data_IF_943185210651
#
_entry.id   IF_943185210651
#
_cell.length_a   1.000
_cell.length_b   1.000
_cell.length_c   1.000
_cell.angle_alpha   90.00
_cell.angle_beta   90.00
_cell.angle_gamma   90.00
#
_symmetry.space_group_name_H-M   'P 1'
#
loop_
_entity.id
_entity.type
_entity.pdbx_description
1 polymer ?
#
# COMPACT_ATOMS: atom_id res chain seq x y z
N UNK A 1 -2.38 13.89 8.84
CA UNK A 1 -1.50 13.96 8.46
C UNK A 1 -0.83 12.51 9.05
N UNK A 2 -0.16 11.41 8.63
CA UNK A 2 0.26 10.83 9.29
C UNK A 2 1.73 10.02 9.94
N UNK A 3 2.03 9.52 10.77
CA UNK A 3 3.39 9.16 11.23
C UNK A 3 4.64 8.72 10.55
N UNK A 4 5.82 9.59 10.95
CA UNK A 4 6.98 9.03 10.32
C UNK A 4 7.63 7.87 11.00
N UNK A 5 8.07 6.89 10.93
CA UNK A 5 8.82 6.10 11.53
C UNK A 5 10.26 5.83 11.53
N UNK A 6 11.52 5.87 12.22
CA UNK A 6 12.99 5.73 11.69
C UNK A 6 12.92 3.69 12.16
N UNK A 7 13.27 2.99 10.70
CA UNK A 7 13.93 1.81 11.61
C UNK A 7 15.31 1.86 10.54
N UNK A 8 16.09 1.78 11.03
CA UNK A 8 17.74 1.20 10.72
C UNK A 8 17.74 2.44 9.64
N UNK A 9 18.27 1.92 8.16
CA UNK A 9 18.12 3.11 7.01
C UNK A 9 16.60 3.48 6.38
N UNK A 10 16.12 2.95 7.02
CA UNK A 10 14.57 3.62 6.43
C UNK A 10 13.91 4.51 7.20
N UNK A 11 12.79 5.11 6.59
CA UNK A 11 12.00 6.11 6.80
C UNK A 11 10.56 5.30 6.52
N UNK A 12 9.86 4.72 7.18
CA UNK A 12 8.44 4.22 7.17
C UNK A 12 7.44 5.43 7.49
N UNK A 13 6.48 5.22 5.79
CA UNK A 13 5.40 6.51 6.22
C UNK A 13 4.03 5.30 6.70
N UNK A 14 3.57 5.67 7.71
CA UNK A 14 2.88 4.70 8.30
C UNK A 14 1.00 5.06 7.63
N UNK A 15 0.77 4.20 6.89
CA UNK A 15 -0.23 4.85 6.21
C UNK A 15 -1.47 4.11 6.65
N UNK A 16 -0.98 2.67 7.13
CA UNK A 16 -2.14 2.20 8.18
C UNK A 16 -3.01 2.65 9.13
N UNK A 17 -2.13 3.48 9.44
CA UNK A 17 -3.01 4.63 10.66
C UNK A 17 -3.84 6.05 10.15
N UNK A 18 -4.48 5.85 8.99
CA UNK A 18 -5.61 6.28 8.36
C UNK A 18 -6.57 6.25 8.98
N UNK A 19 -7.52 6.90 9.06
CA UNK A 19 -8.78 6.27 9.74
C UNK A 19 -9.54 5.48 9.13
N UNK A 20 -9.71 5.12 7.94
CA UNK A 20 -9.72 3.87 7.24
C UNK A 20 -8.81 2.39 6.99
N UNK A 21 -7.69 2.90 7.68
CA UNK A 21 -6.72 1.98 7.69
C UNK A 21 -5.77 1.41 6.21
N UNK A 22 -5.68 2.42 5.23
CA UNK A 22 -5.14 1.98 4.22
C UNK A 22 -5.04 3.78 3.81
N UNK A 23 -3.76 3.69 2.72
CA UNK A 23 -2.85 4.91 1.59
C UNK A 23 -4.44 5.18 0.72
N UNK A 24 -5.33 4.49 0.32
CA UNK A 24 -6.98 4.77 -0.71
C UNK A 24 -7.67 5.74 -0.08
N UNK A 25 -7.27 5.88 1.16
CA UNK A 25 -8.44 6.51 2.13
C UNK A 25 -8.11 8.15 1.75
N UNK A 26 -6.87 8.20 1.35
CA UNK A 26 -6.76 9.92 0.74
C UNK A 26 -7.70 10.49 -0.70
N UNK A 27 -7.92 9.34 -1.39
CA UNK A 27 -8.59 9.13 -2.56
C UNK A 27 -9.84 9.62 -2.49
N UNK A 28 -10.48 10.42 -3.43
CA UNK A 28 -11.61 10.17 -3.54
C UNK A 28 -12.63 9.20 -3.40
N UNK A 29 -14.07 8.79 -3.04
CA UNK A 29 -14.74 7.42 -3.72
C UNK A 29 -14.79 7.23 -5.14
N UNK A 30 -14.38 5.92 -5.65
CA UNK A 30 -14.80 5.19 -6.59
C UNK A 30 -16.41 5.33 -6.81
N UNK A 31 -16.50 5.33 -8.67
CA UNK A 31 -17.91 5.06 -8.94
C UNK A 31 -18.32 3.85 -8.47
N UNK A 32 -19.79 3.48 -8.41
CA UNK A 32 -20.48 2.70 -8.08
C UNK A 32 -19.79 1.11 -8.82
N UNK A 33 -19.49 0.40 -8.43
CA UNK A 33 -19.46 -1.40 -9.57
C UNK A 33 -17.95 -0.82 -9.61
N UNK A 34 -16.99 -0.13 -9.21
CA UNK A 34 -15.59 -0.17 -9.46
C UNK A 34 -14.94 -1.33 -8.82
N UNK A 35 -13.87 -1.64 -9.60
CA UNK A 35 -13.33 -3.34 -8.91
C UNK A 35 -11.65 -2.45 -7.95
N UNK A 36 -11.77 -2.79 -6.93
CA UNK A 36 -10.92 -2.42 -5.97
C UNK A 36 -10.36 -3.82 -5.18
N UNK A 37 -9.09 -3.47 -4.66
CA UNK A 37 -8.22 -4.34 -3.79
C UNK A 37 -8.94 -4.52 -2.59
N UNK A 38 -8.91 -5.59 -1.58
CA UNK A 38 -9.53 -5.35 -0.54
C UNK A 38 -9.49 -4.17 0.73
N UNK A 39 -8.07 -3.43 0.46
CA UNK A 39 -7.86 -2.50 1.47
C UNK A 39 -8.21 -1.06 0.93
N UNK A 40 -8.80 -0.88 -0.14
CA UNK A 40 -9.27 -0.06 -1.40
C UNK A 40 -10.76 -0.47 -1.09
N UNK A 41 -11.29 -1.55 -1.17
CA UNK A 41 -12.50 -1.84 -0.52
C UNK A 41 -13.13 -1.21 0.72
N UNK A 42 -12.25 -1.90 1.87
CA UNK A 42 -12.47 -1.34 2.93
C UNK A 42 -12.68 0.27 3.41
N UNK A 43 -11.63 0.84 2.36
CA UNK A 43 -11.54 2.20 2.63
C UNK A 43 -13.15 3.15 2.28
N UNK A 44 -13.82 2.19 1.05
CA UNK A 44 -14.65 3.31 0.51
C UNK A 44 -16.10 2.51 1.08
N UNK A 45 -16.17 0.75 1.70
CA UNK A 45 -17.48 0.41 2.45
C UNK A 45 -18.13 0.98 2.79
N UNK A 46 -17.80 2.07 4.14
CA UNK A 46 -19.19 3.06 4.31
C UNK A 46 -19.56 3.87 3.73
N UNK A 47 -19.11 4.34 2.33
CA UNK A 47 -20.23 5.32 1.74
C UNK A 47 -21.28 4.82 1.01
N UNK A 48 -21.27 2.97 1.01
CA UNK A 48 -22.50 2.49 1.03
C UNK A 48 -22.29 2.39 -0.72
N UNK A 49 -22.98 1.57 -1.99
CA UNK A 49 -23.04 1.22 -3.57
C UNK A 49 -22.35 0.13 -3.46
N UNK A 50 -22.09 -0.38 -4.74
CA UNK A 50 -21.91 -1.91 -4.88
C UNK A 50 -20.47 -1.47 -5.50
N UNK A 51 -19.78 -2.51 -5.27
CA UNK A 51 -18.28 -2.47 -5.23
C UNK A 51 -17.62 -3.83 -6.13
N UNK A 52 -16.72 -4.34 -7.06
CA UNK A 52 -16.44 -5.47 -7.62
C UNK A 52 -14.98 -5.50 -6.39
N UNK A 53 -14.51 -6.53 -6.46
CA UNK A 53 -13.22 -6.96 -5.90
C UNK A 53 -12.20 -7.82 -6.77
N UNK A 54 -10.75 -7.17 -6.88
CA UNK A 54 -9.89 -7.72 -6.98
C UNK A 54 -8.90 -8.54 -6.30
N UNK A 55 -7.81 -9.40 -6.96
CA UNK A 55 -6.88 -9.62 -6.22
C UNK A 55 -6.73 -10.39 -4.96
N UNK A 56 -6.08 -10.57 -4.14
CA UNK A 56 -6.49 -11.54 -3.00
C UNK A 56 -7.22 -10.93 -2.02
N UNK A 57 -8.47 -11.16 -1.75
CA UNK A 57 -9.26 -10.29 -0.84
C UNK A 57 -9.46 -11.68 0.44
N UNK A 58 -8.54 -10.91 1.60
CA UNK A 58 -8.87 -12.28 2.48
C UNK A 58 -10.11 -12.59 3.24
N UNK A 59 -10.41 -13.57 4.13
CA UNK A 59 -11.85 -13.76 5.09
C UNK A 59 -12.00 -12.58 5.77
N UNK A 60 -10.95 -12.17 6.50
CA UNK A 60 -10.98 -10.83 7.57
C UNK A 60 -11.38 -9.69 6.63
N UNK A 61 -11.24 -9.32 5.18
CA UNK A 61 -11.59 -8.46 4.73
C UNK A 61 -13.33 -8.99 4.21
N UNK A 62 -13.23 -9.73 3.84
CA UNK A 62 -14.65 -10.15 3.33
C UNK A 62 -16.12 -10.07 4.52
N UNK A 63 -15.59 -10.72 5.72
CA UNK A 63 -16.36 -9.93 6.87
C UNK A 63 -16.39 -9.05 7.53
N UNK A 64 -15.49 -7.68 7.54
CA UNK A 64 -15.44 -6.22 7.40
C UNK A 64 -16.44 -6.03 6.57
N UNK A 65 -16.35 -6.37 5.09
CA UNK A 65 -17.05 -5.86 4.18
C UNK A 65 -18.87 -5.80 4.07
N UNK A 66 -18.41 -7.13 4.87
CA UNK A 66 -20.25 -7.83 4.89
C UNK A 66 -21.20 -7.11 5.91
N UNK A 67 -19.87 -6.60 7.39
CA UNK A 67 -20.26 -6.46 8.33
C UNK A 67 -21.00 -4.54 8.03
N UNK A 68 -20.01 -3.92 7.25
CA UNK A 68 -20.51 -3.11 6.26
C UNK A 68 -21.58 -2.32 5.51
N UNK A 69 -21.77 -3.69 5.65
CA UNK A 69 -23.41 -4.00 4.52
C UNK A 69 -22.86 -3.32 2.87
N UNK A 70 -22.19 -3.91 2.85
CA UNK A 70 -20.82 -3.61 0.80
C UNK A 70 -21.71 -4.30 0.08
N UNK A 71 -22.61 -4.38 -1.31
CA UNK A 71 -22.91 -5.46 -2.03
C UNK A 71 -21.44 -5.63 -2.70
N UNK A 72 -21.51 -6.68 -3.21
CA UNK A 72 -20.18 -6.88 -4.12
C UNK A 72 -20.63 -7.64 -5.39
N UNK A 73 -20.29 -6.52 -6.54
CA UNK A 73 -20.23 -6.95 -7.53
C UNK A 73 -19.57 -8.10 -8.29
N UNK A 74 -20.45 -8.86 -9.14
CA UNK A 74 -19.29 -10.12 -10.11
C UNK A 74 -18.20 -9.09 -10.97
N UNK A 75 -18.40 -8.07 -11.18
CA UNK A 75 -17.48 -7.99 -12.03
C UNK A 75 -17.36 -5.95 -12.30
N UNK A 76 -16.07 -5.13 -12.22
CA UNK A 76 -16.99 -4.35 -12.36
C UNK A 76 -14.84 -3.76 -13.21
N UNK A 77 -14.94 -2.53 -13.74
CA UNK A 77 -13.51 -2.09 -14.25
C UNK A 77 -12.84 -1.80 -13.24
N UNK A 78 -11.49 -2.02 -12.96
CA UNK A 78 -10.29 -1.81 -12.37
C UNK A 78 -10.19 -0.45 -11.73
N UNK A 79 -10.87 0.16 -10.35
CA UNK A 79 -10.35 1.84 -10.18
C UNK A 79 -8.81 2.08 -10.38
N UNK A 80 -8.76 3.30 -10.60
CA UNK A 80 -7.46 4.14 -11.30
C UNK A 80 -7.27 5.44 -10.45
N UNK A 81 -7.46 5.67 -9.04
CA UNK A 81 -7.05 6.97 -8.69
C UNK A 81 -6.24 8.36 -9.18
N UNK A 82 -6.51 8.79 -9.28
CA UNK A 82 -5.63 10.44 -10.25
C UNK A 82 -4.28 10.22 -8.72
N UNK A 83 -3.24 9.57 -9.59
CA UNK A 83 -1.61 10.22 -8.68
C UNK A 83 -1.92 11.25 -8.25
N UNK A 84 -2.39 13.09 -8.60
CA UNK A 84 -2.20 14.43 -8.25
C UNK A 84 -2.58 14.27 -6.72
N UNK A 85 -3.59 13.33 -6.32
CA UNK A 85 -4.44 13.36 -5.26
C UNK A 85 -3.27 13.03 -3.75
N UNK A 86 -2.57 12.15 -4.34
CA UNK A 86 -1.59 11.41 -3.50
C UNK A 86 -0.20 12.57 -3.46
N UNK A 87 -0.25 13.14 -5.02
CA UNK A 87 0.83 14.20 -4.48
C UNK A 87 0.61 15.31 -3.67
N UNK A 88 -0.35 15.64 -3.61
CA UNK A 88 -1.15 16.62 -2.84
C UNK A 88 -1.15 16.24 -1.41
N UNK A 89 -1.38 14.94 -1.02
CA UNK A 89 -1.59 14.65 0.58
C UNK A 89 -0.34 13.68 0.85
N UNK A 90 -0.38 12.89 0.81
CA UNK A 90 1.01 11.74 1.05
C UNK A 90 2.35 12.38 0.67
N UNK A 91 2.49 13.04 -0.51
CA UNK A 91 3.02 13.69 -1.12
C UNK A 91 3.75 14.89 -0.16
N UNK A 92 2.89 15.60 -0.16
CA UNK A 92 2.87 16.98 0.20
C UNK A 92 3.35 16.24 1.66
N UNK A 93 2.85 16.28 2.70
CA UNK A 93 3.17 15.78 4.01
C UNK A 93 4.46 15.52 3.55
N UNK A 94 5.17 13.92 3.34
CA UNK A 94 6.66 13.78 3.20
C UNK A 94 7.58 14.97 2.41
N UNK A 95 7.21 15.31 1.48
CA UNK A 95 8.18 17.12 1.20
C UNK A 95 8.08 17.87 2.70
N UNK A 96 6.95 18.18 3.50
CA UNK A 96 7.35 18.75 4.28
C UNK A 96 8.38 18.19 5.63
N UNK A 97 7.63 16.73 6.10
CA UNK A 97 8.41 15.94 6.88
C UNK A 97 9.81 15.19 6.67
N UNK A 98 10.11 15.15 5.50
CA UNK A 98 11.37 15.01 5.01
C UNK A 98 12.76 15.84 5.27
N UNK A 99 13.87 15.74 6.09
CA UNK A 99 14.71 16.83 6.42
C UNK A 99 16.12 16.82 4.82
N UNK A 100 16.31 15.77 4.26
CA UNK A 100 17.13 14.93 3.52
C UNK A 100 16.45 14.30 2.10
N UNK A 101 17.06 13.97 1.00
CA UNK A 101 16.36 13.01 -0.40
C UNK A 101 16.47 12.30 0.10
N UNK A 102 15.26 11.69 0.07
CA UNK A 102 15.55 10.00 0.15
C UNK A 102 15.62 9.41 -1.52
N UNK A 103 16.77 8.57 -0.87
CA UNK A 103 17.26 7.63 -2.58
C UNK A 103 16.47 7.02 -3.54
N UNK A 104 15.53 5.95 -2.44
CA UNK A 104 13.99 5.51 -2.80
C UNK A 104 12.96 6.11 -2.33
N UNK A 105 11.63 5.47 -2.84
CA UNK A 105 10.30 5.90 -2.43
C UNK A 105 9.57 4.10 -2.68
N UNK A 106 9.44 3.39 -2.42
CA UNK A 106 8.83 1.88 -1.88
C UNK A 106 7.45 1.76 -2.02
N UNK A 107 6.53 1.49 -2.83
CA UNK A 107 5.37 1.23 -2.59
C UNK A 107 4.89 -0.24 -2.79
N UNK A 108 3.84 -1.16 -2.47
CA UNK A 108 3.28 -2.37 -3.09
C UNK A 108 2.43 -1.57 -4.53
N UNK A 109 2.45 -2.46 -5.21
CA UNK A 109 2.34 -3.11 -6.55
C UNK A 109 0.50 -2.02 -6.66
N UNK A 110 -0.17 -2.56 -5.82
CA UNK A 110 -1.59 -2.43 -5.73
C UNK A 110 -2.01 -0.85 -4.89
N UNK A 111 -0.98 0.03 -4.75
CA UNK A 111 -0.48 1.23 -4.07
C UNK A 111 -0.08 1.95 -5.64
N UNK A 112 -0.11 1.75 -6.49
CA UNK A 112 1.30 2.20 -7.55
C UNK A 112 0.49 3.84 -7.67
N UNK A 113 -0.83 4.06 -8.11
CA UNK A 113 -1.11 5.62 -7.88
C UNK A 113 -0.65 6.68 -7.07
N UNK A 114 -0.66 5.58 -5.96
CA UNK A 114 0.06 6.39 -4.29
C UNK A 114 1.61 6.61 -4.52
N UNK A 115 2.49 5.61 -5.06
CA UNK A 115 3.79 6.26 -5.26
C UNK A 115 4.00 6.90 -6.65
N UNK A 116 3.16 6.72 -7.78
CA UNK A 116 3.13 7.99 -8.83
C UNK A 116 3.30 9.82 -8.16
N UNK A 117 2.43 9.48 -7.61
CA UNK A 117 1.77 10.81 -6.56
C UNK A 117 3.05 11.21 -5.62
N UNK A 118 3.86 10.56 -4.58
CA UNK A 118 4.39 10.75 -4.20
C UNK A 118 6.04 11.39 -5.02
N UNK A 119 6.29 10.11 -5.96
CA UNK A 119 7.85 10.92 -6.32
C UNK A 119 7.17 11.53 -7.61
N UNK A 120 5.96 12.26 -8.31
CA UNK A 120 5.85 13.28 -8.67
C UNK A 120 6.68 14.56 -7.83
N UNK A 121 5.67 14.46 -6.32
CA UNK A 121 5.54 15.82 -5.62
C UNK A 121 6.95 15.48 -5.07
N UNK A 122 7.79 14.48 -4.51
CA UNK A 122 8.83 15.01 -4.10
C UNK A 122 10.22 15.08 -5.05
N UNK A 123 10.04 15.00 -6.25
CA UNK A 123 10.83 15.34 -7.48
C UNK A 123 11.51 16.58 -7.61
N UNK A 124 9.50 17.71 -7.18
CA UNK A 124 9.50 18.86 -7.15
C UNK A 124 10.86 19.28 -6.44
N UNK A 125 10.90 19.34 -5.52
CA UNK A 125 11.97 19.25 -4.75
C UNK A 125 13.72 18.65 -4.88
N UNK A 126 13.10 17.26 -5.22
CA UNK A 126 14.70 16.59 -5.24
C UNK A 126 14.50 15.46 -6.31
N UNK A 127 14.92 16.01 -7.29
CA UNK A 127 15.06 15.43 -8.96
C UNK A 127 15.49 14.14 -8.63
N UNK A 128 16.25 13.82 -8.20
CA UNK A 128 17.04 12.35 -8.37
C UNK A 128 16.10 11.17 -7.42
N UNK A 129 15.10 11.45 -6.80
CA UNK A 129 14.45 10.32 -6.19
C UNK A 129 13.94 9.30 -7.04
N UNK A 130 14.45 8.03 -6.77
CA UNK A 130 13.68 7.39 -7.80
C UNK A 130 12.33 6.56 -6.92
N UNK A 131 11.50 6.17 -7.67
CA UNK A 131 10.17 4.95 -7.60
C UNK A 131 10.64 3.66 -7.47
N UNK A 132 10.28 2.80 -6.29
CA UNK A 132 10.47 1.22 -6.43
C UNK A 132 8.54 0.99 -6.27
N UNK A 133 8.84 -0.06 -6.88
CA UNK A 133 7.23 -0.68 -6.76
C UNK A 133 7.57 -2.60 -6.75
N UNK A 134 7.18 -3.11 -5.25
CA UNK A 134 7.41 -4.09 -5.14
C UNK A 134 5.38 -5.39 -5.64
N UNK A 135 6.08 -6.39 -6.64
CA UNK A 135 5.70 -7.42 -6.68
C UNK A 135 5.06 -8.92 -6.84
N UNK A 136 4.59 -9.60 -6.74
CA UNK A 136 4.69 -10.70 -6.46
C UNK A 136 5.54 -11.80 -7.63
N UNK A 137 6.52 -12.45 -6.58
CA UNK A 137 7.25 -13.43 -7.10
C UNK A 137 6.43 -14.71 -8.23
N UNK A 138 5.44 -14.88 -7.39
CA UNK A 138 4.75 -16.25 -7.75
C UNK A 138 2.99 -15.97 -7.10
N UNK A 139 3.06 -16.37 -5.89
CA UNK A 139 2.06 -16.03 -5.25
C UNK A 139 1.64 -14.81 -4.74
N UNK A 140 0.28 -14.16 -5.39
CA UNK A 140 -0.42 -12.78 -5.21
C UNK A 140 -0.45 -12.99 -3.92
N UNK A 141 -0.24 -11.41 -2.69
CA UNK A 141 -0.80 -11.45 -1.68
C UNK A 141 -1.63 -10.00 -1.66
N UNK A 142 -2.17 -9.46 -0.66
CA UNK A 142 -3.12 -8.05 -0.81
C UNK A 142 -2.27 -7.36 -1.11
N UNK A 143 -2.72 -6.25 -1.88
CA UNK A 143 -1.78 -5.00 -2.77
C UNK A 143 -0.88 -5.44 -3.02
N UNK A 144 -0.08 -6.49 -3.69
CA UNK A 144 1.17 -7.47 -3.73
C UNK A 144 0.49 -8.34 -5.17
N UNK A 145 0.20 -7.93 -6.54
CA UNK A 145 -0.16 -8.35 -7.75
C UNK A 145 1.40 -8.79 -8.26
N UNK A 146 1.05 -10.30 -9.44
CA UNK A 146 2.16 -9.98 -10.02
C UNK A 146 2.81 -9.25 -11.03
N UNK A 147 1.78 -7.96 -11.66
CA UNK A 147 2.07 -7.45 -12.32
C UNK A 147 1.46 -6.03 -12.21
N UNK A 148 2.07 -4.65 -12.38
CA UNK A 148 1.29 -3.73 -12.23
C UNK A 148 1.77 -2.78 -13.46
N UNK A 149 0.75 -2.40 -13.83
CA UNK A 149 0.66 -1.40 -15.18
C UNK A 149 1.10 0.17 -14.71
N UNK A 150 2.47 0.51 -14.54
CA UNK A 150 3.46 1.49 -14.47
C UNK A 150 4.40 2.06 -15.12
N UNK A 151 4.67 2.99 -15.42
CA UNK A 151 5.14 3.73 -16.41
C UNK A 151 7.06 3.02 -16.38
N UNK A 152 8.06 2.74 -16.92
CA UNK A 152 9.35 2.03 -17.41
C UNK A 152 10.58 2.77 -16.22
N UNK A 153 10.06 3.94 -15.99
CA UNK A 153 11.06 4.63 -15.36
C UNK A 153 10.74 4.15 -13.24
N UNK A 154 9.85 3.21 -13.35
CA UNK A 154 9.34 2.73 -11.45
C UNK A 154 10.29 1.79 -11.58
N UNK A 155 11.07 1.05 -10.99
CA UNK A 155 11.80 0.13 -10.94
C UNK A 155 10.58 -1.13 -9.86
N UNK A 156 11.13 -2.37 -10.76
CA UNK A 156 10.05 -3.26 -10.36
C UNK A 156 10.98 -4.15 -9.53
N UNK A 157 10.73 -4.85 -8.12
CA UNK A 157 11.39 -5.68 -7.42
C UNK A 157 10.23 -6.77 -7.12
N UNK A 158 10.47 -7.80 -7.29
CA UNK A 158 9.61 -9.17 -7.05
C UNK A 158 10.05 -10.03 -6.11
N UNK A 159 8.92 -9.96 -5.15
CA UNK A 159 8.71 -10.35 -3.69
C UNK A 159 8.26 -11.72 -3.87
N UNK A 160 8.79 -12.62 -2.66
CA UNK A 160 7.93 -13.85 -2.06
C UNK A 160 7.16 -13.82 -1.73
N UNK A 161 6.29 -14.72 -1.06
CA UNK A 161 5.24 -14.85 0.05
C UNK A 161 6.19 -15.16 1.23
N UNK A 162 7.24 -15.83 1.50
CA UNK A 162 8.35 -15.79 2.28
C UNK A 162 8.58 -14.80 2.68
N UNK A 163 9.19 -13.86 1.78
CA UNK A 163 9.89 -12.74 2.28
C UNK A 163 8.91 -11.79 2.56
N UNK A 164 7.93 -11.66 2.24
CA UNK A 164 6.70 -10.93 2.79
C UNK A 164 6.36 -11.01 4.29
N UNK A 165 6.32 -12.70 4.61
CA UNK A 165 6.02 -12.93 5.85
C UNK A 165 6.67 -12.79 6.55
N UNK A 166 8.14 -12.89 6.88
CA UNK A 166 8.98 -13.13 7.09
C UNK A 166 9.36 -11.53 7.40
N UNK A 167 9.18 -10.61 6.88
CA UNK A 167 9.40 -9.14 6.65
C UNK A 167 8.42 -8.56 7.85
N UNK A 168 6.63 -9.22 7.63
CA UNK A 168 6.04 -8.92 8.71
C UNK A 168 6.65 -9.50 10.17
N UNK A 169 6.86 -10.65 9.95
CA UNK A 169 7.15 -11.32 11.40
C UNK A 169 8.34 -10.19 12.32
N UNK A 170 9.41 -10.14 11.32
CA UNK A 170 10.19 -8.81 11.75
C UNK A 170 10.07 -7.57 11.88
N UNK A 171 8.81 -6.92 11.28
CA UNK A 171 8.64 -5.74 11.66
C UNK A 171 7.79 -5.64 12.67
N UNK A 172 7.01 -6.70 13.11
CA UNK A 172 6.66 -6.77 14.57
C UNK A 172 7.04 -7.07 15.58
N UNK A 173 7.98 -8.04 15.70
CA UNK A 173 8.50 -8.00 16.52
C UNK A 173 9.91 -6.49 17.12
N UNK A 174 10.46 -6.19 15.99
CA UNK A 174 11.76 -4.94 15.81
C UNK A 174 10.77 -3.87 16.37
N UNK A 175 9.51 -3.53 15.71
CA UNK A 175 8.68 -2.03 16.01
C UNK A 175 7.37 -2.31 16.71
N UNK A 176 7.43 -3.84 17.39
CA UNK A 176 5.58 -3.65 17.66
C UNK A 176 4.80 -3.09 16.56
N UNK A 177 4.30 -2.91 14.91
CA UNK A 177 4.21 -2.47 14.00
C UNK A 177 3.30 -3.99 13.38
N UNK A 178 1.90 -4.29 13.57
CA UNK A 178 1.18 -4.86 12.98
C UNK A 178 1.09 -4.25 11.38
N UNK A 179 1.82 -4.42 10.43
CA UNK A 179 1.87 -4.54 9.06
C UNK A 179 1.24 -5.34 8.26
N UNK A 180 0.33 -5.32 6.91
CA UNK A 180 -0.02 -6.28 6.49
C UNK A 180 1.29 -6.66 5.26
N UNK A 181 1.41 -7.93 4.53
CA UNK A 181 2.37 -8.28 3.83
C UNK A 181 3.54 -7.51 3.20
N UNK A 182 2.20 -7.05 2.42
CA UNK A 182 3.02 -5.85 1.51
C UNK A 182 3.79 -4.81 1.84
N UNK A 183 2.89 -3.73 3.11
CA UNK A 183 3.39 -2.88 3.43
C UNK A 183 4.90 -3.56 4.60
N UNK A 184 4.98 -4.42 5.12
CA UNK A 184 5.98 -5.32 5.48
C UNK A 184 7.32 -5.18 5.02
N UNK A 185 6.77 -5.89 3.56
CA UNK A 185 8.00 -5.97 2.37
C UNK A 185 8.85 -4.83 2.05
N UNK A 186 7.57 -3.78 2.28
CA UNK A 186 8.35 -2.40 1.74
C UNK A 186 9.16 -1.86 2.74
N UNK A 187 8.64 -2.28 3.97
CA UNK A 187 9.61 -1.68 5.59
C UNK A 187 10.48 -2.39 5.07
N UNK A 188 10.62 -3.92 4.67
CA UNK A 188 12.40 -4.45 4.73
C UNK A 188 13.13 -4.02 3.68
N UNK A 189 12.46 -4.04 2.29
CA UNK A 189 12.92 -3.54 1.34
C UNK A 189 13.99 -2.05 1.76
N UNK A 190 13.36 -1.20 2.09
CA UNK A 190 13.48 0.38 2.48
C UNK A 190 14.78 0.06 3.47
N UNK A 191 14.71 -0.48 4.63
CA UNK A 191 15.59 -0.83 5.68
C UNK A 191 16.37 -1.65 4.90
N UNK A 192 17.13 -2.64 3.97
CA UNK A 192 18.21 -2.29 3.48
C UNK A 192 18.80 -1.99 2.40
N UNK A 193 18.10 -1.46 1.99
CA UNK A 193 18.18 -0.21 0.46
C UNK A 193 18.62 1.13 0.81
N UNK A 194 18.21 1.63 1.97
CA UNK A 194 17.50 3.07 2.53
C UNK A 194 16.50 3.98 2.04
N UNK A 195 15.84 4.76 2.48
CA UNK A 195 14.92 5.61 1.61
C UNK A 195 13.64 5.48 2.44
N UNK A 196 12.50 5.58 1.73
CA UNK A 196 11.22 5.75 2.45
C UNK A 196 10.02 4.55 2.02
N UNK A 197 9.44 3.93 2.78
CA UNK A 197 8.32 2.55 2.78
C UNK A 197 7.32 3.24 2.92
N UNK A 198 6.22 3.09 1.75
CA UNK A 198 5.04 2.95 2.86
C UNK A 198 4.31 1.92 3.38
N UNK A 199 3.80 1.95 4.26
CA UNK A 199 3.32 0.90 4.85
C UNK A 199 1.56 0.92 4.97
N UNK A 200 1.39 0.53 3.95
CA UNK A 200 -0.05 0.72 3.26
C UNK A 200 -0.87 0.95 4.31
N UNK A 201 -0.94 -1.20 4.48
CA UNK A 201 -2.14 -1.33 5.19
C UNK A 201 -1.95 -2.22 6.30
N UNK A 202 -2.85 -2.55 7.41
CA UNK A 202 -3.04 -2.96 8.34
C UNK A 202 -2.99 -4.71 8.58
N UNK A 203 -2.00 -5.40 9.74
CA UNK A 203 -1.65 -6.71 9.36
C UNK A 203 -2.95 -7.60 10.06
N UNK A 204 -4.15 -6.88 10.41
CA UNK A 204 -5.05 -7.76 11.07
C UNK A 204 -6.25 -8.28 9.94
N UNK A 205 -6.06 -7.10 8.93
CA UNK A 205 -7.21 -7.97 7.83
C UNK A 205 -6.15 -9.10 6.82
N UNK A 206 -5.23 -9.38 7.93
CA UNK A 206 -4.51 -10.75 7.01
C UNK A 206 -4.10 -12.12 7.93
N UNK A 207 -4.80 -12.19 9.35
CA UNK A 207 -4.22 -12.99 9.98
C UNK A 207 -4.44 -14.68 9.29
N UNK A 208 -5.71 -15.01 8.18
CA UNK A 208 -5.73 -15.86 7.97
C UNK A 208 -4.40 -16.30 6.84
N UNK A 209 -3.77 -15.70 6.60
CA UNK A 209 -2.70 -15.63 6.06
C UNK A 209 -1.22 -16.42 6.48
N UNK A 210 -1.67 -16.40 8.19
CA UNK A 210 -0.30 -16.10 8.73
C UNK A 210 -0.21 -18.18 9.22
N UNK A 211 -1.30 -19.03 8.71
CA UNK A 211 -1.59 -19.96 9.43
C UNK A 211 -1.81 -20.72 8.46
N UNK A 212 -0.99 -20.44 6.70
CA UNK A 212 -0.54 -22.10 5.90
C UNK A 212 0.44 -22.19 5.61
N UNK A 213 1.08 -23.08 5.78
CA UNK A 213 2.59 -23.08 5.29
C UNK A 213 2.68 -23.08 4.44
#
# INVERSE_FOLDING_TARGET
>A
MTPLLRWGNAVLKLELFRPRGAVSDRAPPPADGAELTGNQALSFARHGGELALRGVVTHEMREALRLWGTRIAPRGEPWKPDPAVFARTVGAELVAQLLAPPLFVVCPAGDGAALLGIVSALRQRWPAVRGVTLVAAGEELPDLPRSADLPSEIERVAVTRADAAAARARVARELGLLAGHAGAAAAAWAHEHGGVAIVSGPGEREFTLDVSP
#
